data_IF_150118608303
#
_entry.id   IF_150118608303
#
_cell.length_a   1.000
_cell.length_b   1.000
_cell.length_c   1.000
_cell.angle_alpha   90.00
_cell.angle_beta   90.00
_cell.angle_gamma   90.00
#
_symmetry.space_group_name_H-M   'P 1'
#
loop_
_entity.id
_entity.type
_entity.pdbx_description
1 polymer ?
#
# COMPACT_ATOMS: atom_id res chain seq x y z
N UNK A 1 -13.06 -9.43 29.80
CA UNK A 1 -11.70 -8.67 29.75
C UNK A 1 -11.28 -7.97 28.04
N UNK A 2 -11.69 -6.97 28.15
CA UNK A 2 -10.98 -6.05 27.07
C UNK A 2 -9.89 -5.92 26.46
N UNK A 3 -9.17 -6.91 25.56
CA UNK A 3 -7.99 -6.23 24.89
C UNK A 3 -7.94 -5.15 24.16
N UNK A 4 -8.23 -3.93 24.85
CA UNK A 4 -8.34 -2.82 24.16
C UNK A 4 -7.41 -2.25 24.23
N UNK A 5 -6.88 -2.25 23.21
CA UNK A 5 -5.44 -1.54 22.37
C UNK A 5 -4.49 -2.46 21.92
N UNK A 6 -4.33 -3.55 21.74
CA UNK A 6 -3.46 -4.62 21.46
C UNK A 6 -3.78 -5.36 20.46
N UNK A 7 -5.15 -5.42 19.64
CA UNK A 7 -5.29 -5.97 18.74
C UNK A 7 -6.45 -4.87 17.92
N UNK A 8 -6.87 -5.13 16.91
CA UNK A 8 -7.79 -4.66 15.75
C UNK A 8 -8.62 -5.62 14.87
N UNK A 9 -9.85 -5.30 14.79
CA UNK A 9 -10.49 -6.10 13.82
C UNK A 9 -10.02 -5.75 12.61
N UNK A 10 -9.81 -6.97 11.75
CA UNK A 10 -9.66 -6.75 10.13
C UNK A 10 -10.75 -5.77 9.70
N UNK A 11 -12.60 -6.42 9.86
CA UNK A 11 -13.29 -5.67 9.01
C UNK A 11 -13.58 -4.39 9.79
N UNK A 12 -13.42 -4.18 10.98
CA UNK A 12 -13.34 -2.32 11.45
C UNK A 12 -12.62 -1.54 10.76
N UNK A 13 -10.92 -2.22 10.50
CA UNK A 13 -9.79 -1.61 9.95
C UNK A 13 -10.29 -1.33 8.66
N UNK A 14 -10.71 -1.95 7.76
CA UNK A 14 -10.75 -1.91 6.52
C UNK A 14 -11.67 -0.97 6.42
N UNK A 15 -13.40 -0.88 7.20
CA UNK A 15 -14.23 0.06 6.80
C UNK A 15 -13.73 1.30 7.43
N UNK A 16 -13.35 1.79 8.70
CA UNK A 16 -12.36 2.92 8.95
C UNK A 16 -11.55 3.76 8.02
N UNK A 17 -10.75 2.76 7.27
CA UNK A 17 -9.73 3.15 6.41
C UNK A 17 -10.17 3.32 4.92
N UNK A 18 -11.22 2.87 4.44
CA UNK A 18 -12.11 2.26 2.85
C UNK A 18 -10.76 1.84 2.25
N UNK A 19 -10.42 0.26 3.30
CA UNK A 19 -9.59 -0.44 2.09
C UNK A 19 -10.03 -1.51 1.79
N UNK A 20 -9.75 -1.60 0.44
CA UNK A 20 -10.27 -2.97 -0.95
C UNK A 20 -9.78 -4.35 0.11
N UNK A 21 -10.09 -5.44 -0.47
CA UNK A 21 -10.00 -6.23 0.48
C UNK A 21 -8.34 -6.91 -0.74
N UNK A 22 -8.63 -6.75 -2.25
CA UNK A 22 -7.38 -6.74 -3.02
C UNK A 22 -6.00 -6.13 -2.36
N UNK A 23 -6.45 -4.95 -2.17
CA UNK A 23 -4.89 -3.77 -1.79
C UNK A 23 -4.87 -4.46 0.01
N UNK A 24 -5.68 -4.88 0.94
CA UNK A 24 -5.56 -4.78 2.07
C UNK A 24 -4.83 -6.73 1.93
N UNK A 25 -5.08 -7.67 0.93
CA UNK A 25 -4.22 -8.35 0.55
C UNK A 25 -2.95 -8.28 0.96
N UNK A 26 -2.46 -7.96 -1.15
CA UNK A 26 -1.17 -7.14 -1.23
C UNK A 26 -0.55 -6.42 0.02
N UNK A 27 -0.91 -5.88 1.07
CA UNK A 27 0.03 -5.05 2.08
C UNK A 27 0.52 -6.10 2.62
N UNK A 28 -0.02 -7.31 3.15
CA UNK A 28 0.00 -8.18 4.24
C UNK A 28 0.87 -9.04 3.64
N UNK A 29 0.83 -9.59 2.53
CA UNK A 29 1.84 -9.88 1.71
C UNK A 29 2.67 -9.36 1.67
N UNK A 30 3.35 -8.33 1.09
CA UNK A 30 4.21 -7.64 1.25
C UNK A 30 4.98 -6.97 2.49
N UNK A 31 4.30 -7.03 3.10
CA UNK A 31 4.85 -6.49 5.04
C UNK A 31 4.91 -8.01 5.72
N UNK A 32 4.84 -8.88 5.23
CA UNK A 32 4.46 -10.34 6.11
C UNK A 32 4.01 -10.16 7.49
N UNK A 33 3.27 -9.62 7.11
CA UNK A 33 1.83 -9.35 8.28
C UNK A 33 1.08 -10.38 8.55
N UNK A 34 1.12 -11.43 10.18
CA UNK A 34 0.42 -12.20 10.32
C UNK A 34 -1.18 -12.04 10.93
N UNK A 35 -1.78 -12.34 9.96
CA UNK A 35 -3.46 -12.21 10.61
C UNK A 35 -3.59 -13.29 11.74
N UNK A 36 -4.65 -12.97 12.59
CA UNK A 36 -4.56 -13.63 13.99
C UNK A 36 -6.37 -13.95 14.30
N UNK A 37 -6.43 -14.90 14.33
CA UNK A 37 -7.79 -15.56 14.57
C UNK A 37 -8.12 -16.18 15.78
N UNK A 38 -9.19 -16.13 17.19
CA UNK A 38 -8.93 -16.09 18.56
C UNK A 38 -8.50 -17.74 18.35
N UNK A 39 -8.30 -17.92 19.18
CA UNK A 39 -8.07 -19.95 19.59
C UNK A 39 -8.87 -19.83 20.82
N UNK A 40 -10.20 -21.13 20.32
CA UNK A 40 -11.20 -21.09 21.08
C UNK A 40 -10.63 -21.64 22.28
N UNK A 41 -11.43 -21.70 24.07
CA UNK A 41 -11.12 -22.08 24.92
C UNK A 41 -11.32 -23.98 24.93
N UNK A 42 -12.23 -24.04 24.12
CA UNK A 42 -12.69 -25.53 24.21
C UNK A 42 -11.31 -26.58 23.07
N UNK A 43 -10.78 -25.79 22.56
CA UNK A 43 -9.22 -27.18 22.22
C UNK A 43 -7.98 -26.61 23.00
N UNK A 44 -7.39 -27.69 22.75
CA UNK A 44 -6.15 -27.72 23.62
C UNK A 44 -5.12 -27.62 22.63
N UNK A 45 -3.52 -26.89 21.92
CA UNK A 45 -2.93 -26.45 21.18
C UNK A 45 -2.12 -27.47 21.17
N UNK A 46 -1.26 -27.76 20.20
CA UNK A 46 0.09 -28.85 20.10
C UNK A 46 0.38 -28.26 18.99
N UNK A 47 1.87 -28.65 19.36
CA UNK A 47 3.23 -28.52 18.46
C UNK A 47 3.71 -29.79 17.73
N UNK A 48 4.23 -29.75 16.83
CA UNK A 48 4.50 -30.73 16.05
C UNK A 48 5.43 -30.79 15.09
N UNK A 49 6.66 -31.36 14.60
CA UNK A 49 7.71 -30.85 13.87
C UNK A 49 8.08 -32.67 13.26
N UNK A 50 8.79 -31.96 12.26
CA UNK A 50 10.68 -33.26 11.80
C UNK A 50 11.65 -32.74 12.26
N UNK A 51 12.27 -33.87 13.46
CA UNK A 51 13.26 -33.51 14.08
C UNK A 51 14.11 -33.97 14.33
N UNK A 52 15.66 -34.21 13.95
CA UNK A 52 16.71 -34.85 14.16
C UNK A 52 16.94 -34.34 15.62
N UNK A 53 17.07 -35.42 16.00
CA UNK A 53 18.27 -35.20 17.67
C UNK A 53 19.71 -35.49 17.29
N UNK A 54 20.51 -34.55 17.26
CA UNK A 54 22.18 -34.59 17.11
C UNK A 54 23.01 -35.64 18.80
N UNK A 55 22.44 -37.05 18.85
CA UNK A 55 23.63 -37.80 19.81
C UNK A 55 25.01 -37.87 19.14
N UNK A 56 25.60 -37.88 19.74
CA UNK A 56 27.08 -38.30 20.12
C UNK A 56 28.06 -39.32 18.79
N UNK A 57 26.96 -40.51 19.42
CA UNK A 57 27.17 -41.73 18.19
C UNK A 57 26.70 -41.79 16.83
N UNK A 58 25.09 -40.88 16.72
CA UNK A 58 24.60 -40.61 15.40
C UNK A 58 23.51 -39.72 15.02
N UNK A 59 23.75 -39.16 14.53
CA UNK A 59 21.96 -38.51 13.95
C UNK A 59 20.72 -39.68 14.09
N UNK A 60 19.78 -39.05 14.99
CA UNK A 60 18.55 -39.72 14.33
C UNK A 60 17.04 -39.06 14.59
N UNK A 61 16.50 -39.21 13.85
CA UNK A 61 14.78 -38.66 14.20
C UNK A 61 14.23 -38.72 15.76
N UNK A 62 13.64 -38.10 15.89
CA UNK A 62 13.38 -37.89 17.20
C UNK A 62 12.15 -39.08 17.48
N UNK A 63 11.37 -39.38 16.70
CA UNK A 63 11.18 -41.09 16.02
C UNK A 63 12.16 -41.95 15.66
N UNK A 64 13.07 -42.35 17.00
CA UNK A 64 13.25 -43.90 16.75
C UNK A 64 14.01 -44.46 18.06
N UNK A 65 12.80 -44.41 19.01
CA UNK A 65 13.03 -45.58 20.10
C UNK A 65 11.75 -46.08 20.33
N UNK A 66 11.41 -46.98 19.54
CA UNK A 66 10.54 -47.92 19.51
C UNK A 66 8.58 -47.25 19.29
N UNK A 67 8.38 -47.44 17.84
CA UNK A 67 7.17 -48.01 17.41
C UNK A 67 7.00 -47.67 15.94
N UNK A 68 6.40 -48.55 15.15
CA UNK A 68 6.33 -48.71 13.33
C UNK A 68 5.55 -47.84 12.86
N UNK A 69 5.37 -46.80 13.84
CA UNK A 69 4.12 -45.38 12.86
C UNK A 69 5.20 -44.41 12.40
N UNK A 70 5.35 -44.33 11.26
CA UNK A 70 5.92 -43.11 10.70
C UNK A 70 4.75 -42.72 10.50
N UNK A 71 4.99 -41.06 11.30
CA UNK A 71 4.24 -40.06 11.67
C UNK A 71 3.92 -39.71 12.81
N UNK A 72 2.97 -38.14 13.53
CA UNK A 72 2.47 -37.91 14.40
C UNK A 72 0.94 -38.09 14.55
N UNK A 73 -0.09 -38.24 15.07
CA UNK A 73 -1.43 -38.05 15.27
C UNK A 73 -1.82 -36.94 14.34
N UNK A 74 -0.72 -36.36 14.33
CA UNK A 74 -1.61 -34.45 13.86
C UNK A 74 -0.82 -34.39 11.94
N UNK A 75 -0.09 -35.48 12.07
CA UNK A 75 0.58 -35.23 10.56
C UNK A 75 1.56 -36.66 10.13
N UNK A 76 1.52 -37.09 9.13
CA UNK A 76 2.73 -38.04 8.83
C UNK A 76 3.63 -37.80 8.16
N UNK A 77 4.00 -36.60 8.42
CA UNK A 77 5.54 -36.36 7.85
C UNK A 77 6.39 -35.91 9.38
N UNK A 78 5.60 -35.94 10.08
CA UNK A 78 6.07 -34.99 11.07
C UNK A 78 6.34 -36.32 12.27
N UNK A 79 7.54 -36.31 13.11
CA UNK A 79 8.02 -37.60 13.74
C UNK A 79 8.19 -37.14 15.42
N UNK A 80 7.93 -36.10 15.88
CA UNK A 80 7.78 -35.39 17.03
C UNK A 80 6.51 -34.52 17.16
N UNK A 81 5.93 -34.30 18.70
CA UNK A 81 4.66 -33.29 19.34
C UNK A 81 5.26 -33.16 20.54
N UNK A 82 4.65 -32.42 21.19
CA UNK A 82 4.42 -31.63 22.56
C UNK A 82 2.93 -31.31 22.82
N UNK A 83 2.01 -30.77 23.96
CA UNK A 83 1.31 -30.13 24.09
C UNK A 83 1.68 -29.10 24.13
N UNK A 84 1.51 -27.67 23.70
CA UNK A 84 1.65 -26.32 24.37
C UNK A 84 1.40 -25.96 25.56
N UNK A 85 1.96 -25.88 26.52
CA UNK A 85 1.63 -25.27 28.08
C UNK A 85 1.29 -23.23 28.31
N UNK A 86 1.73 -22.60 26.95
CA UNK A 86 1.43 -21.61 27.10
C UNK A 86 0.19 -21.23 26.69
N UNK A 87 -0.93 -20.38 27.24
CA UNK A 87 -2.02 -19.83 27.14
C UNK A 87 -2.13 -18.72 26.12
N UNK A 88 -2.08 -19.86 24.91
CA UNK A 88 -2.24 -19.40 23.78
C UNK A 88 -3.76 -18.76 23.02
N UNK A 89 -3.93 -17.21 23.00
CA UNK A 89 -4.92 -16.63 22.74
C UNK A 89 -5.27 -16.56 21.65
N UNK A 90 -3.84 -16.27 20.56
CA UNK A 90 -4.28 -16.36 18.94
C UNK A 90 -3.76 -17.64 18.42
N UNK A 91 -3.84 -17.85 16.72
CA UNK A 91 -3.71 -19.01 16.23
C UNK A 91 -3.28 -17.78 15.02
N UNK A 92 -2.13 -18.03 13.97
CA UNK A 92 -2.07 -17.15 12.47
C UNK A 92 -2.24 -17.54 11.74
N UNK A 93 -3.39 -17.00 10.87
CA UNK A 93 -3.64 -17.23 9.60
C UNK A 93 -2.94 -16.68 8.40
N UNK A 94 -2.77 -17.47 7.09
CA UNK A 94 -1.83 -17.33 5.99
C UNK A 94 -2.36 -15.87 5.15
N UNK A 95 -2.22 -15.40 4.05
CA UNK A 95 -2.22 -14.42 3.10
C UNK A 95 -3.53 -15.31 2.07
N UNK A 96 -3.01 -16.87 2.17
CA UNK A 96 -4.04 -17.66 1.22
C UNK A 96 -4.78 -18.21 2.21
N UNK A 97 -4.76 -18.13 3.30
CA UNK A 97 -6.27 -18.32 4.13
C UNK A 97 -7.24 -17.51 4.39
N UNK A 98 -6.58 -15.82 3.75
CA UNK A 98 -7.66 -15.00 3.80
C UNK A 98 -8.34 -14.80 2.42
N UNK A 99 -7.12 -14.88 1.27
CA UNK A 99 -7.57 -15.26 0.32
C UNK A 99 -9.20 -15.76 0.47
N UNK A 100 -9.03 -17.17 0.53
CA UNK A 100 -9.90 -18.28 0.87
C UNK A 100 -11.22 -17.86 1.53
N UNK A 101 -10.80 -16.95 2.79
CA UNK A 101 -12.32 -16.38 3.67
C UNK A 101 -12.57 -15.18 2.79
N UNK A 102 -12.02 -14.06 2.39
CA UNK A 102 -12.22 -13.39 1.34
C UNK A 102 -13.04 -13.64 0.19
N UNK A 103 -12.87 -14.88 -0.69
CA UNK A 103 -13.39 -15.31 -1.85
C UNK A 103 -14.90 -15.98 -1.38
N UNK A 104 -15.07 -16.84 -0.23
CA UNK A 104 -15.76 -17.90 0.42
C UNK A 104 -16.87 -18.12 1.32
N UNK A 105 -16.26 -17.02 2.19
CA UNK A 105 -16.74 -16.36 3.47
C UNK A 105 -16.11 -16.89 4.92
N UNK A 106 -15.85 -18.06 5.23
CA UNK A 106 -15.18 -18.96 5.72
C UNK A 106 -13.41 -19.65 5.35
N UNK A 107 -13.56 -20.15 6.79
CA UNK A 107 -12.16 -21.08 6.12
C UNK A 107 -12.14 -22.09 7.17
N UNK A 108 -11.95 -23.73 7.51
CA UNK A 108 -11.92 -24.74 8.35
C UNK A 108 -10.43 -25.10 8.28
N UNK A 109 -9.94 -24.67 9.32
CA UNK A 109 -8.17 -25.24 9.56
C UNK A 109 -8.04 -25.83 10.93
N UNK A 110 -7.34 -26.22 10.94
CA UNK A 110 -6.35 -27.26 11.76
C UNK A 110 -5.06 -27.14 12.83
N UNK A 111 -4.71 -26.81 11.10
CA UNK A 111 -3.11 -26.88 11.36
C UNK A 111 -2.71 -25.19 11.54
N UNK A 112 -1.59 -24.66 12.37
CA UNK A 112 -1.16 -23.34 11.89
C UNK A 112 0.22 -23.33 12.21
N UNK A 113 1.08 -21.84 11.89
CA UNK A 113 2.39 -21.80 11.95
C UNK A 113 2.81 -20.82 13.16
N UNK A 114 2.61 -19.66 13.16
CA UNK A 114 2.27 -18.84 14.26
C UNK A 114 1.48 -18.95 15.46
N UNK A 115 1.81 -18.95 16.55
CA UNK A 115 1.25 -18.10 17.54
C UNK A 115 1.41 -16.76 18.62
N UNK A 116 0.00 -16.59 19.07
CA UNK A 116 0.31 -15.27 20.06
C UNK A 116 -0.38 -15.72 21.11
N UNK A 117 0.46 -15.40 22.39
CA UNK A 117 -0.04 -15.28 23.81
C UNK A 117 0.26 -14.48 24.57
N UNK A 118 -0.27 -13.57 25.70
CA UNK A 118 -0.20 -12.85 26.36
C UNK A 118 1.08 -12.98 27.74
N UNK A 119 2.04 -12.31 27.27
CA UNK A 119 3.33 -12.01 27.80
C UNK A 119 3.24 -10.82 29.28
N UNK A 120 3.09 -11.42 30.54
CA UNK A 120 3.18 -10.60 31.74
C UNK A 120 3.96 -9.52 31.91
N UNK A 121 3.60 -7.82 31.44
CA UNK A 121 4.80 -7.11 31.00
C UNK A 121 5.35 -6.66 29.84
N UNK A 122 4.88 -7.58 29.06
CA UNK A 122 5.73 -7.42 27.64
C UNK A 122 3.90 -7.11 26.46
N UNK A 123 2.87 -7.60 27.09
CA UNK A 123 1.76 -7.65 26.36
C UNK A 123 1.32 -8.95 25.16
N UNK A 124 1.31 -8.79 23.88
CA UNK A 124 0.68 -9.80 23.30
C UNK A 124 2.15 -10.49 22.57
N UNK A 125 3.04 -11.34 23.02
CA UNK A 125 4.17 -12.01 22.46
C UNK A 125 3.68 -12.99 21.51
N UNK A 126 4.40 -13.24 19.95
CA UNK A 126 4.55 -14.31 19.76
C UNK A 126 5.56 -15.01 19.54
N UNK A 127 4.90 -16.74 18.95
CA UNK A 127 6.40 -18.19 18.98
C UNK A 127 6.04 -18.88 17.57
N UNK A 128 6.70 -18.75 16.69
CA UNK A 128 6.64 -19.84 15.61
C UNK A 128 6.46 -21.53 16.43
N UNK A 129 6.03 -22.36 15.60
CA UNK A 129 5.96 -23.54 16.19
C UNK A 129 7.01 -24.31 16.37
N UNK A 130 8.48 -23.68 15.21
CA UNK A 130 9.51 -24.06 15.43
C UNK A 130 9.99 -23.18 16.91
N UNK A 131 9.96 -22.26 17.53
CA UNK A 131 10.51 -22.15 18.56
C UNK A 131 10.26 -22.87 20.03
N UNK A 132 8.43 -23.03 19.83
CA UNK A 132 8.08 -23.82 21.12
C UNK A 132 8.34 -25.21 20.92
N UNK A 133 8.42 -25.76 19.85
CA UNK A 133 9.11 -27.14 19.48
C UNK A 133 10.69 -27.40 19.80
N UNK A 134 11.06 -26.16 19.28
CA UNK A 134 12.89 -25.99 20.14
C UNK A 134 12.79 -26.06 21.89
N UNK A 135 11.62 -25.36 22.52
CA UNK A 135 11.60 -25.33 23.55
C UNK A 135 11.56 -26.65 24.20
N UNK A 136 10.01 -27.23 23.89
CA UNK A 136 10.04 -28.97 24.44
C UNK A 136 10.80 -29.89 24.09
N UNK A 137 12.01 -29.90 23.15
CA UNK A 137 13.05 -30.69 22.92
C UNK A 137 14.27 -30.59 23.73
N UNK A 138 14.59 -29.01 24.52
CA UNK A 138 15.71 -28.98 25.73
C UNK A 138 15.60 -29.70 26.65
N UNK A 139 16.90 -30.56 27.32
CA UNK A 139 18.42 -29.77 26.43
C UNK A 139 18.69 -30.66 25.46
N UNK A 140 18.03 -31.45 24.44
CA UNK A 140 18.56 -32.09 23.53
C UNK A 140 18.85 -31.14 22.46
N UNK A 141 20.19 -31.55 21.87
CA UNK A 141 20.44 -30.55 20.39
C UNK A 141 19.95 -31.35 19.43
N UNK A 142 18.86 -30.54 18.90
CA UNK A 142 17.75 -30.67 18.05
C UNK A 142 17.94 -30.00 16.69
N UNK A 143 17.71 -30.41 15.52
CA UNK A 143 17.67 -29.77 14.04
C UNK A 143 16.42 -30.11 13.90
N UNK A 144 15.45 -28.99 13.65
CA UNK A 144 14.26 -28.90 13.42
C UNK A 144 14.24 -28.60 11.71
N UNK A 145 13.58 -29.32 10.56
CA UNK A 145 13.77 -29.39 9.86
C UNK A 145 11.68 -28.69 9.48
N UNK A 146 10.79 -29.05 10.03
CA UNK A 146 9.39 -28.63 9.57
C UNK A 146 8.51 -28.59 11.05
N UNK A 147 7.41 -27.80 11.47
CA UNK A 147 7.20 -27.67 12.48
C UNK A 147 5.66 -26.96 12.02
N UNK A 148 4.59 -27.19 12.92
CA UNK A 148 3.19 -26.34 12.86
C UNK A 148 2.48 -26.90 13.96
N UNK A 149 1.93 -26.07 14.52
CA UNK A 149 1.16 -25.76 15.58
C UNK A 149 -0.68 -26.93 14.71
N UNK A 150 -0.53 -27.60 15.71
CA UNK A 150 -2.25 -28.22 15.41
C UNK A 150 -2.91 -28.21 17.11
N UNK A 151 -4.07 -28.20 16.32
CA UNK A 151 -5.52 -27.97 17.72
C UNK A 151 -6.22 -29.59 17.63
N UNK A 152 -6.82 -29.77 19.09
CA UNK A 152 -7.08 -31.10 19.19
C UNK A 152 -8.12 -30.02 20.12
N UNK A 153 -9.45 -31.34 20.39
CA UNK A 153 -10.63 -31.48 21.12
C UNK A 153 -9.51 -31.47 22.48
N UNK A 154 -9.94 -30.25 23.93
CA UNK A 154 -9.65 -29.81 25.46
C UNK A 154 -9.98 -31.53 26.14
N UNK A 155 -11.57 -31.71 25.18
CA UNK A 155 -12.10 -33.43 25.54
C UNK A 155 -11.53 -34.32 25.18
N UNK A 156 -10.96 -34.71 24.10
CA UNK A 156 -10.69 -35.85 23.21
C UNK A 156 -8.77 -35.48 22.66
N UNK A 157 -8.09 -35.56 22.78
CA UNK A 157 -6.86 -35.04 22.49
C UNK A 157 -6.23 -35.97 21.50
N UNK A 158 -6.53 -36.69 21.24
CA UNK A 158 -6.40 -37.75 20.12
C UNK A 158 -7.60 -37.61 18.36
N UNK A 159 -8.07 -36.51 19.07
CA UNK A 159 -9.09 -35.70 17.74
C UNK A 159 -8.80 -34.22 17.35
N UNK A 160 -8.47 -34.41 15.93
CA UNK A 160 -8.05 -33.05 15.39
C UNK A 160 -9.33 -32.26 15.46
N UNK A 161 -9.31 -31.29 16.01
CA UNK A 161 -10.14 -30.09 15.75
C UNK A 161 -10.43 -29.33 14.66
N UNK A 162 -11.71 -28.69 13.92
CA UNK A 162 -11.28 -27.92 12.71
C UNK A 162 -11.48 -26.47 13.38
N UNK A 163 -11.10 -25.64 13.35
CA UNK A 163 -12.10 -24.03 13.33
C UNK A 163 -12.11 -23.47 12.23
N UNK A 164 -13.56 -22.85 12.18
CA UNK A 164 -14.47 -22.30 11.26
C UNK A 164 -13.97 -20.87 11.37
N UNK A 165 -13.30 -19.99 10.79
CA UNK A 165 -12.62 -18.96 10.57
C UNK A 165 -13.33 -18.03 9.58
N UNK A 166 -14.40 -17.08 10.28
CA UNK A 166 -14.62 -16.25 9.36
C UNK A 166 -14.19 -14.44 9.10
N UNK A 167 -14.37 -13.95 8.33
CA UNK A 167 -13.98 -12.37 7.88
C UNK A 167 -13.45 -11.61 9.60
N UNK A 168 -15.31 -11.79 10.13
CA UNK A 168 -15.48 -10.74 11.73
C UNK A 168 -14.15 -11.70 12.90
N UNK A 169 -14.09 -12.99 12.53
CA UNK A 169 -13.20 -12.97 13.60
C UNK A 169 -11.43 -13.21 13.43
N UNK A 170 -11.01 -12.21 12.56
CA UNK A 170 -9.89 -11.78 12.25
C UNK A 170 -9.18 -10.29 12.62
N UNK A 171 -8.10 -10.59 13.41
CA UNK A 171 -7.67 -9.31 13.66
C UNK A 171 -5.84 -9.18 13.27
N UNK A 172 -5.88 -7.91 13.25
CA UNK A 172 -4.20 -7.65 13.44
C UNK A 172 -3.58 -6.87 15.06
N UNK A 173 -2.27 -7.06 14.46
CA UNK A 173 -1.68 -6.11 16.14
C UNK A 173 -1.70 -4.67 15.53
N UNK A 174 -1.70 -4.00 16.85
CA UNK A 174 -1.94 -2.14 16.17
C UNK A 174 -1.03 -1.82 15.84
N UNK A 175 0.48 -2.68 15.95
CA UNK A 175 1.81 -2.18 15.16
C UNK A 175 1.95 -2.92 14.43
N UNK A 176 1.27 -3.45 13.32
CA UNK A 176 0.78 -4.04 11.94
C UNK A 176 -0.35 -2.75 11.17
N UNK A 177 -1.26 -2.39 12.06
CA UNK A 177 -1.94 -1.43 11.08
C UNK A 177 -1.13 -0.17 10.70
N UNK A 178 0.05 0.68 11.63
CA UNK A 178 0.41 1.75 11.34
C UNK A 178 1.12 1.33 10.03
N UNK A 179 2.01 0.19 10.20
CA UNK A 179 2.48 -0.22 9.02
C UNK A 179 1.57 -0.29 7.98
N UNK A 180 0.53 -0.88 7.53
CA UNK A 180 -0.13 -1.14 6.58
C UNK A 180 -0.63 0.45 5.86
N UNK A 181 -0.99 1.52 6.80
CA UNK A 181 -1.07 2.31 6.95
C UNK A 181 -0.51 3.72 6.24
N UNK A 182 0.97 3.18 6.76
CA UNK A 182 2.11 3.77 6.13
C UNK A 182 2.90 3.05 4.71
N UNK A 183 2.13 1.63 4.39
CA UNK A 183 1.93 1.52 3.15
C UNK A 183 1.29 2.68 1.69
N UNK A 184 -0.03 3.27 2.50
CA UNK A 184 -0.97 4.30 1.43
C UNK A 184 0.21 5.45 1.19
N UNK A 185 0.87 6.08 2.21
CA UNK A 185 1.87 6.82 1.74
C UNK A 185 2.80 6.53 0.87
N UNK A 186 2.95 5.43 0.47
CA UNK A 186 4.67 4.64 -0.06
C UNK A 186 4.20 4.14 -1.41
N UNK A 187 2.52 3.96 -1.25
CA UNK A 187 1.29 3.18 -2.98
C UNK A 187 1.63 4.64 -3.68
N UNK A 188 1.16 5.94 -2.65
CA UNK A 188 1.07 7.36 -3.12
C UNK A 188 2.70 7.40 -3.80
N UNK A 189 3.63 6.92 -3.56
CA UNK A 189 5.00 6.92 -4.29
C UNK A 189 5.03 5.63 -5.17
N UNK A 190 3.90 4.90 -5.66
CA UNK A 190 4.83 4.56 -7.16
C UNK A 190 4.15 5.81 -7.71
N UNK A 191 4.88 7.04 -7.78
CA UNK A 191 5.59 7.84 -8.46
C UNK A 191 5.96 6.67 -9.77
N UNK A 192 5.32 6.80 -10.85
CA UNK A 192 5.54 6.45 -12.01
C UNK A 192 6.44 7.63 -12.48
N UNK A 193 8.27 6.57 -12.26
CA UNK A 193 8.90 8.25 -12.70
C UNK A 193 8.11 8.39 -14.02
N UNK A 194 7.66 10.10 -13.59
CA UNK A 194 7.49 10.57 -15.13
C UNK A 194 8.89 11.24 -15.18
N UNK A 195 9.28 10.53 -16.69
CA UNK A 195 10.43 11.15 -16.61
C UNK A 195 10.28 12.60 -17.89
N UNK A 196 11.11 13.42 -16.84
CA UNK A 196 10.97 14.90 -17.41
C UNK A 196 11.21 14.70 -19.32
N UNK A 197 10.25 15.45 -19.86
CA UNK A 197 10.50 16.02 -20.99
C UNK A 197 11.34 17.07 -21.38
N UNK A 198 12.17 16.79 -22.29
CA UNK A 198 13.32 17.78 -22.89
C UNK A 198 12.45 18.92 -22.73
N UNK A 199 11.67 19.34 -23.28
CA UNK A 199 10.91 20.61 -23.58
C UNK A 199 10.06 21.24 -22.24
N UNK A 200 9.99 20.44 -21.04
CA UNK A 200 9.36 21.02 -19.82
C UNK A 200 10.38 21.59 -19.24
N UNK A 201 10.27 22.70 -18.44
CA UNK A 201 10.52 23.92 -17.79
C UNK A 201 9.87 22.46 -16.30
N UNK A 202 11.22 23.41 -15.28
CA UNK A 202 11.05 22.58 -13.80
C UNK A 202 9.46 22.87 -13.39
N UNK A 203 9.32 23.91 -13.53
CA UNK A 203 7.68 24.40 -13.22
C UNK A 203 6.38 24.14 -13.42
N UNK A 204 6.63 23.18 -15.02
CA UNK A 204 5.80 22.69 -15.64
C UNK A 204 5.91 20.86 -15.02
N UNK A 205 6.88 20.64 -15.49
CA UNK A 205 6.98 19.53 -14.75
C UNK A 205 6.10 19.28 -13.07
N UNK A 206 6.55 20.14 -12.61
CA UNK A 206 5.73 19.45 -11.01
C UNK A 206 4.61 20.20 -11.00
N UNK A 207 4.07 20.75 -11.97
CA UNK A 207 2.53 20.98 -12.24
C UNK A 207 2.13 20.00 -12.83
N UNK A 208 3.05 19.09 -13.85
CA UNK A 208 2.53 17.81 -14.34
C UNK A 208 2.28 16.69 -13.34
N UNK A 209 2.99 16.74 -12.41
CA UNK A 209 3.07 15.52 -11.63
C UNK A 209 2.27 15.78 -10.40
N UNK A 210 1.54 17.18 -10.25
CA UNK A 210 0.95 17.67 -8.98
C UNK A 210 -0.45 17.22 -9.53
N UNK A 211 -0.88 17.41 -10.60
CA UNK A 211 -2.08 16.76 -11.54
C UNK A 211 -2.49 15.34 -11.51
N UNK A 212 -0.85 14.55 -11.54
CA UNK A 212 -1.07 13.40 -11.15
C UNK A 212 -1.05 12.76 -9.93
N UNK A 213 -0.64 13.51 -8.62
CA UNK A 213 -0.48 13.49 -7.22
C UNK A 213 -2.11 13.49 -7.02
N UNK A 214 -2.39 14.87 -7.51
CA UNK A 214 -3.81 15.49 -6.83
C UNK A 214 -5.19 14.41 -6.97
N UNK A 215 -5.21 14.66 -8.34
CA UNK A 215 -6.38 14.14 -9.50
C UNK A 215 -6.87 13.17 -9.62
N UNK A 216 -6.07 11.47 -9.96
CA UNK A 216 -5.90 10.15 -10.94
C UNK A 216 -7.50 9.71 -10.08
N UNK A 217 -7.68 10.13 -8.98
CA UNK A 217 -8.95 9.13 -8.56
C UNK A 217 -10.03 10.29 -8.07
N UNK A 218 -9.60 11.53 -7.54
CA UNK A 218 -10.46 12.23 -6.83
C UNK A 218 -12.01 12.46 -7.57
N UNK A 219 -12.64 12.17 -6.63
CA UNK A 219 -14.44 12.38 -6.97
C UNK A 219 -14.31 13.65 -5.49
N UNK A 220 -14.60 14.41 -6.55
CA UNK A 220 -15.23 15.80 -5.89
C UNK A 220 -16.43 16.16 -6.07
N UNK A 221 -16.93 16.02 -4.03
CA UNK A 221 -18.19 15.23 -4.45
C UNK A 221 -18.60 16.84 -3.53
N UNK A 222 -18.48 17.63 -3.56
CA UNK A 222 -18.35 19.18 -2.52
C UNK A 222 -17.56 20.37 -3.02
N UNK A 223 -18.55 21.48 -2.70
CA UNK A 223 -17.75 22.78 -2.83
C UNK A 223 -16.65 23.03 -2.00
N UNK A 224 -16.92 22.25 -0.75
CA UNK A 224 -15.71 22.21 0.12
C UNK A 224 -14.56 22.20 0.19
N UNK A 225 -14.85 20.67 -0.57
CA UNK A 225 -13.82 19.88 -0.61
C UNK A 225 -12.64 19.97 -1.90
N UNK A 226 -13.18 20.96 -2.98
CA UNK A 226 -12.97 21.40 -4.03
C UNK A 226 -12.21 22.93 -3.29
N UNK A 227 -12.70 23.27 -2.86
CA UNK A 227 -11.27 24.61 -1.49
C UNK A 227 -10.98 24.43 -1.52
N UNK A 228 -10.62 22.78 -0.30
CA UNK A 228 -9.31 22.40 0.52
C UNK A 228 -8.75 22.05 -0.85
N UNK A 229 -9.07 20.81 -1.56
CA UNK A 229 -7.93 20.39 -2.94
C UNK A 229 -7.18 21.34 -3.11
N UNK A 230 -8.02 22.78 -3.73
CA UNK A 230 -7.01 23.95 -4.46
C UNK A 230 -5.81 24.95 -3.28
N UNK A 231 -6.61 24.68 -2.21
CA UNK A 231 -5.49 24.87 -1.04
C UNK A 231 -4.49 24.41 -0.72
N UNK A 232 -4.55 23.32 -0.68
CA UNK A 232 -3.40 21.82 -1.23
C UNK A 232 -2.57 22.09 -2.33
N UNK A 233 -3.10 22.05 -3.18
CA UNK A 233 -2.48 22.16 -4.11
C UNK A 233 -1.44 23.72 -4.56
N UNK A 234 -2.03 24.53 -4.44
CA UNK A 234 -1.33 25.71 -3.75
C UNK A 234 -0.25 25.66 -3.08
N UNK A 235 -0.52 25.64 -1.69
CA UNK A 235 0.60 25.36 -0.95
C UNK A 235 1.69 23.96 -1.47
N UNK A 236 1.29 23.38 -2.13
CA UNK A 236 2.36 22.34 -2.64
C UNK A 236 3.29 23.14 -3.91
N UNK A 237 2.48 24.22 -4.61
CA UNK A 237 3.49 24.53 -5.84
C UNK A 237 3.92 25.83 -5.33
N UNK A 238 3.65 26.29 -4.46
CA UNK A 238 4.75 27.69 -3.64
C UNK A 238 5.36 27.15 -2.92
N UNK A 239 5.67 25.64 -2.47
CA UNK A 239 7.41 25.37 -1.90
C UNK A 239 8.37 24.53 -3.02
N UNK A 240 7.33 24.88 -4.04
CA UNK A 240 8.47 24.23 -5.27
C UNK A 240 8.48 24.97 -6.72
N UNK A 241 7.66 25.88 -6.84
CA UNK A 241 8.28 27.13 -7.56
C UNK A 241 9.34 28.25 -7.11
N UNK A 242 10.24 27.91 -7.68
CA UNK A 242 11.45 29.56 -7.19
C UNK A 242 10.92 30.71 -7.82
N UNK A 243 10.04 31.30 -6.78
CA UNK A 243 9.52 32.77 -6.92
C UNK A 243 8.79 32.85 -7.97
N UNK A 244 7.06 32.80 -7.99
CA UNK A 244 5.88 32.58 -8.72
C UNK A 244 5.13 33.95 -7.46
N UNK A 245 4.40 34.75 -8.59
CA UNK A 245 3.51 35.64 -7.86
C UNK A 245 1.95 34.70 -7.80
N UNK A 246 1.07 35.54 -6.74
CA UNK A 246 0.32 34.60 -5.90
C UNK A 246 -0.73 34.19 -7.59
N UNK A 247 -1.26 34.94 -8.35
CA UNK A 247 -2.11 34.48 -9.62
C UNK A 247 -1.27 33.49 -10.30
N UNK A 248 0.01 33.39 -10.47
CA UNK A 248 0.58 31.99 -10.96
C UNK A 248 0.21 30.59 -10.29
N UNK A 249 0.38 30.62 -9.11
CA UNK A 249 -0.25 29.34 -8.10
C UNK A 249 -1.85 29.31 -8.08
N UNK A 250 -3.01 30.63 -8.72
CA UNK A 250 -4.04 30.51 -8.21
C UNK A 250 -4.45 30.19 -9.92
N UNK A 251 -3.41 30.34 -11.05
CA UNK A 251 -3.99 29.95 -12.43
C UNK A 251 -3.58 28.05 -12.49
N UNK A 252 -2.20 28.06 -11.82
CA UNK A 252 -2.06 26.88 -11.95
C UNK A 252 -2.76 25.46 -10.95
N UNK A 253 -3.76 25.62 -9.54
CA UNK A 253 -4.24 24.97 -9.11
C UNK A 253 -5.57 24.84 -9.91
N UNK A 254 -6.13 25.76 -10.64
CA UNK A 254 -6.77 25.72 -11.38
C UNK A 254 -6.77 24.64 -12.92
N UNK A 255 -5.43 25.09 -13.42
CA UNK A 255 -5.27 23.88 -14.23
C UNK A 255 -4.95 22.55 -13.73
N UNK A 256 -4.91 22.46 -13.15
CA UNK A 256 -4.91 20.64 -12.91
C UNK A 256 -6.24 20.30 -12.37
N UNK A 257 -7.23 21.43 -12.14
CA UNK A 257 -8.69 20.36 -11.72
C UNK A 257 -9.64 20.38 -12.80
N UNK A 258 -10.36 19.10 -12.87
CA UNK A 258 -10.72 18.40 -14.02
C UNK A 258 -11.68 19.90 -14.58
N UNK A 259 -12.21 19.70 -15.86
CA UNK A 259 -12.70 20.69 -16.54
C UNK A 259 -14.13 20.72 -16.00
N UNK A 260 -14.73 19.63 -15.75
CA UNK A 260 -16.32 19.98 -15.05
C UNK A 260 -16.43 20.30 -13.70
N UNK A 261 -15.51 20.62 -12.75
CA UNK A 261 -14.63 21.26 -11.95
C UNK A 261 -14.88 22.15 -11.97
N UNK A 262 -14.52 23.21 -13.07
CA UNK A 262 -14.20 24.55 -13.61
C UNK A 262 -14.77 25.15 -14.23
N UNK A 263 -15.49 26.64 -13.81
CA UNK A 263 -16.62 26.84 -14.94
C UNK A 263 -15.74 28.32 -14.82
N UNK A 264 -14.70 29.20 -14.54
CA UNK A 264 -14.25 30.70 -14.27
C UNK A 264 -12.81 30.75 -15.55
N UNK A 265 -11.98 29.93 -16.08
CA UNK A 265 -11.24 30.52 -16.36
C UNK A 265 -11.01 29.04 -17.87
N UNK A 266 -11.61 28.78 -18.45
CA UNK A 266 -11.71 27.97 -19.81
C UNK A 266 -10.31 28.66 -21.18
N UNK A 267 -9.50 28.05 -21.50
CA UNK A 267 -9.60 28.00 -22.64
C UNK A 267 -10.11 28.37 -23.94
N UNK A 268 -11.09 29.19 -24.69
CA UNK A 268 -12.28 29.45 -25.34
C UNK A 268 -11.48 27.92 -26.57
N UNK A 269 -10.80 27.30 -26.71
CA UNK A 269 -9.91 26.21 -27.34
C UNK A 269 -9.97 25.09 -26.78
N UNK A 270 -10.23 23.82 -27.42
CA UNK A 270 -10.39 22.99 -27.01
C UNK A 270 -9.00 21.90 -27.65
N UNK A 271 -8.27 20.85 -27.03
CA UNK A 271 -7.50 20.13 -28.02
C UNK A 271 -7.57 19.26 -28.73
N UNK A 272 -6.92 19.14 -29.98
CA UNK A 272 -7.64 18.70 -31.28
C UNK A 272 -5.93 17.77 -31.25
N UNK A 273 -6.89 16.40 -32.10
CA UNK A 273 -5.88 15.33 -32.41
C UNK A 273 -5.39 14.15 -31.58
N UNK A 274 -3.95 14.06 -31.95
CA UNK A 274 -3.13 13.30 -30.41
C UNK A 274 -2.97 13.53 -29.24
N UNK A 275 -3.09 14.74 -29.31
CA UNK A 275 -3.13 15.42 -27.67
C UNK A 275 -4.65 14.85 -26.92
N UNK A 276 -5.66 14.66 -27.08
CA UNK A 276 -7.13 14.03 -26.80
C UNK A 276 -6.33 12.76 -26.18
N UNK A 277 -5.49 11.83 -26.54
CA UNK A 277 -4.95 10.62 -26.33
C UNK A 277 -3.96 10.02 -25.44
N UNK A 278 -3.15 11.36 -25.44
CA UNK A 278 -1.65 11.41 -24.96
C UNK A 278 -1.53 12.02 -23.60
N UNK A 279 -2.29 12.59 -23.27
CA UNK A 279 -2.49 12.95 -21.60
C UNK A 279 -3.49 12.07 -21.03
N UNK A 280 -3.26 12.00 -19.65
CA UNK A 280 -3.95 10.88 -18.92
C UNK A 280 -5.59 12.01 -18.90
N UNK A 281 -6.90 10.65 -19.05
CA UNK A 281 -8.05 11.20 -18.79
C UNK A 281 -8.50 12.13 -17.91
N UNK A 282 -7.50 13.01 -16.48
CA UNK A 282 -7.68 13.36 -15.64
C UNK A 282 -7.67 14.71 -15.97
N UNK A 283 -6.64 14.94 -16.70
CA UNK A 283 -6.08 16.40 -17.04
C UNK A 283 -7.09 17.54 -17.59
N UNK A 284 -6.99 18.52 -17.13
CA UNK A 284 -8.00 19.65 -17.46
C UNK A 284 -7.59 19.83 -18.91
N UNK A 285 -8.49 20.47 -19.77
CA UNK A 285 -8.27 21.00 -21.06
C UNK A 285 -6.95 22.10 -20.74
N UNK A 286 -6.94 23.16 -19.85
CA UNK A 286 -6.32 24.38 -19.26
C UNK A 286 -4.58 23.93 -19.34
N UNK A 287 -4.55 22.42 -18.75
CA UNK A 287 -3.21 21.86 -18.80
C UNK A 287 -2.35 21.37 -19.56
N UNK A 288 -3.35 20.26 -20.80
CA UNK A 288 -2.90 19.86 -21.82
C UNK A 288 -2.55 20.98 -23.13
N UNK A 289 -3.27 21.96 -23.18
CA UNK A 289 -3.00 23.34 -23.76
C UNK A 289 -1.57 23.76 -23.26
N UNK A 290 -1.47 24.17 -21.69
CA UNK A 290 -0.36 24.56 -21.67
C UNK A 290 0.97 23.68 -21.93
N UNK A 291 0.79 22.43 -21.83
CA UNK A 291 2.09 21.46 -22.42
C UNK A 291 2.17 21.38 -23.84
N UNK A 292 1.26 21.77 -24.81
CA UNK A 292 1.44 21.74 -26.06
C UNK A 292 1.64 23.18 -26.62
N UNK A 293 1.58 24.30 -25.66
CA UNK A 293 1.98 25.12 -26.23
C UNK A 293 4.05 25.42 -26.04
N UNK A 294 4.34 24.42 -24.61
CA UNK A 294 5.66 24.53 -23.91
C UNK A 294 6.44 24.13 -25.06
N UNK A 295 5.68 22.89 -25.81
CA UNK A 295 6.35 22.03 -26.54
C UNK A 295 6.44 22.80 -28.21
N UNK A 296 5.70 23.71 -28.52
CA UNK A 296 5.70 24.26 -29.10
C UNK A 296 6.75 25.45 -29.82
N UNK A 297 6.70 26.10 -28.15
CA UNK A 297 7.39 27.04 -28.23
C UNK A 297 9.42 26.41 -28.35
N UNK A 298 9.18 25.35 -27.69
CA UNK A 298 10.56 24.74 -27.83
C UNK A 298 11.08 24.11 -28.68
N UNK A 299 9.98 23.46 -29.57
CA UNK A 299 10.33 23.47 -30.87
C UNK A 299 10.44 24.93 -31.78
N UNK A 300 9.84 25.88 -31.64
CA UNK A 300 10.43 27.24 -32.01
C UNK A 300 12.14 27.46 -32.03
N UNK A 301 12.37 27.41 -30.79
CA UNK A 301 13.66 27.79 -30.34
C UNK A 301 15.04 26.82 -31.21
N UNK A 302 14.46 25.77 -30.78
CA UNK A 302 15.34 25.19 -31.82
C UNK A 302 15.82 24.98 -33.15
N UNK A 303 14.63 26.01 -33.94
CA UNK A 303 14.80 25.91 -35.38
C UNK A 303 15.73 27.12 -35.58
N UNK A 304 16.13 28.40 -34.54
CA UNK A 304 16.97 28.90 -34.89
C UNK A 304 18.35 28.58 -34.37
N UNK A 305 19.50 29.21 -35.03
CA UNK A 305 20.60 28.56 -35.10
C UNK A 305 21.38 29.31 -33.62
N UNK A 306 20.74 30.52 -32.60
CA UNK A 306 20.99 30.99 -31.52
C UNK A 306 20.13 30.16 -30.66
N UNK A 307 19.21 29.16 -30.45
CA UNK A 307 18.47 28.41 -29.74
C UNK A 307 18.32 29.35 -28.41
N UNK A 308 17.68 30.42 -29.08
CA UNK A 308 16.91 31.52 -27.74
C UNK A 308 15.79 31.11 -27.08
N UNK A 309 15.41 31.24 -26.01
CA UNK A 309 14.03 31.41 -25.66
C UNK A 309 13.03 32.21 -26.63
N UNK A 310 11.81 31.70 -26.68
CA UNK A 310 10.85 32.81 -27.44
C UNK A 310 10.96 34.11 -24.97
N UNK A 311 11.10 35.02 -25.76
CA UNK A 311 10.98 36.25 -25.01
C UNK A 311 9.45 36.20 -24.26
N UNK A 312 9.04 36.51 -22.77
CA UNK A 312 8.10 36.07 -22.10
C UNK A 312 6.82 36.96 -22.18
N UNK A 313 7.10 38.08 -23.15
CA UNK A 313 6.36 39.01 -23.76
C UNK A 313 5.43 38.39 -25.07
N UNK A 314 6.15 37.87 -25.85
CA UNK A 314 6.33 37.32 -26.92
C UNK A 314 4.72 36.36 -27.01
N UNK A 315 5.44 34.99 -25.77
CA UNK A 315 4.75 34.14 -25.68
C UNK A 315 3.27 34.36 -25.07
N UNK A 316 3.29 35.16 -24.03
CA UNK A 316 1.92 35.87 -23.24
C UNK A 316 0.98 36.21 -24.60
N UNK A 317 1.62 37.04 -26.41
CA UNK A 317 0.31 37.18 -26.81
C UNK A 317 0.44 36.29 -28.20
N UNK A 318 1.13 35.69 -28.07
CA UNK A 318 0.83 34.54 -28.89
C UNK A 318 -0.26 33.60 -27.86
N UNK A 319 -0.20 32.98 -26.44
CA UNK A 319 -1.25 32.28 -26.15
C UNK A 319 -2.84 33.13 -25.77
N UNK A 320 -2.90 34.31 -26.02
CA UNK A 320 -3.96 34.79 -26.20
C UNK A 320 -4.63 34.62 -27.41
N UNK A 321 -3.83 34.51 -28.54
CA UNK A 321 -4.27 34.29 -29.92
C UNK A 321 -5.22 33.61 -30.06
N UNK A 322 -5.98 33.44 -31.19
CA UNK A 322 -7.16 32.35 -31.54
C UNK A 322 -6.35 30.79 -31.62
N UNK A 323 -4.97 30.60 -31.64
CA UNK A 323 -4.67 29.58 -31.81
C UNK A 323 -4.43 28.78 -30.42
N UNK A 324 -4.76 29.40 -29.19
CA UNK A 324 -4.40 29.24 -27.58
C UNK A 324 -5.58 29.10 -26.96
N UNK A 325 -5.49 30.50 -27.38
CA UNK A 325 -7.17 30.86 -26.29
C UNK A 325 -7.58 31.31 -25.34
N UNK A 326 -6.03 31.53 -24.16
CA UNK A 326 -5.61 31.47 -23.07
C UNK A 326 -6.56 33.38 -22.78
N UNK A 327 -7.14 33.15 -21.43
CA UNK A 327 -7.34 34.24 -20.79
C UNK A 327 -6.19 35.25 -20.68
N UNK A 328 -6.64 36.91 -20.23
CA UNK A 328 -5.15 37.18 -19.94
C UNK A 328 -4.44 36.70 -18.80
N UNK A 329 -5.20 36.31 -17.76
CA UNK A 329 -4.28 36.27 -16.22
C UNK A 329 -3.49 34.08 -16.76
N UNK A 330 -4.58 33.54 -17.58
CA UNK A 330 -3.99 32.08 -17.70
C UNK A 330 -2.73 32.24 -18.14
N UNK A 331 -2.73 32.84 -19.46
CA UNK A 331 -1.70 33.63 -20.95
C UNK A 331 -0.25 33.98 -19.70
N UNK A 332 -0.54 35.24 -19.02
CA UNK A 332 0.50 35.10 -18.16
C UNK A 332 1.32 34.14 -17.12
N UNK A 333 0.20 33.44 -16.95
CA UNK A 333 0.72 32.38 -16.24
C UNK A 333 1.56 31.44 -16.34
N UNK A 334 0.81 31.07 -17.64
CA UNK A 334 1.74 29.68 -18.45
C UNK A 334 2.64 30.12 -18.75
N UNK A 335 2.73 31.64 -19.41
CA UNK A 335 4.23 32.05 -19.79
C UNK A 335 4.70 31.92 -18.88
N UNK A 336 4.79 32.37 -17.45
CA UNK A 336 5.58 32.61 -16.42
C UNK A 336 5.94 30.41 -16.51
N UNK A 337 4.92 29.60 -16.16
CA UNK A 337 5.90 28.32 -15.99
C UNK A 337 6.14 27.75 -17.38
N UNK A 338 6.01 27.90 -18.27
CA UNK A 338 6.52 28.01 -19.95
C UNK A 338 8.29 28.29 -19.64
N UNK A 339 8.53 29.83 -18.87
CA UNK A 339 9.46 30.63 -19.34
C UNK A 339 11.10 30.03 -18.26
N UNK A 340 10.12 29.54 -17.33
CA UNK A 340 11.35 29.39 -16.03
C UNK A 340 12.00 28.19 -15.90
N UNK A 341 13.13 28.17 -16.56
CA UNK A 341 14.52 27.41 -16.65
C UNK A 341 15.28 26.72 -15.23
N UNK A 342 15.66 25.93 -14.86
CA UNK A 342 16.24 25.80 -13.66
C UNK A 342 18.00 26.50 -14.06
N UNK A 343 18.00 26.98 -12.53
CA UNK A 343 19.49 27.16 -12.67
C UNK A 343 20.20 25.98 -12.15
N UNK A 344 21.51 25.68 -13.07
CA UNK A 344 21.87 24.72 -12.57
C UNK A 344 23.15 25.26 -11.58
#
# INVERSE_FOLDING_TARGET
>A
MKNKGLIISVTEFLEEHSISESEFKDRIEKLQIPLLCRCPRTVAVHVSGSVIILNDNEPKTAQSLSKQHKGTLFCADHDYHSKVDLDIKFLSISVTDWEEIANYGELSKYNFNLSAFHERGKGLAQASAHELLKTSLKPLPALIIDSAFFITSRNSPDKLEEIIIRKTDIFIRKENSNRILETIADTDKVQKNIERQEWESDNLFELNKASDEFIPEANIASQEERKELIDKIKKHLEKKYNSAGKDVFEQSAFAILPDKHYHKIKSTKMPIGEALTKYPEHASTALILINEAAKHFWQESQITIQKAPTKRTVMIEALKSSDWGFTAKLAAAAATIISLKSRN
#
